data_IF_899994586972
#
_entry.id   IF_899994586972
#
_cell.length_a   1.000
_cell.length_b   1.000
_cell.length_c   1.000
_cell.angle_alpha   90.00
_cell.angle_beta   90.00
_cell.angle_gamma   90.00
#
_symmetry.space_group_name_H-M   'P 1'
#
loop_
_entity.id
_entity.type
_entity.pdbx_description
1 polymer ?
#
# COMPACT_ATOMS: atom_id res chain seq x y z
N UNK A 1 11.62 -13.21 -0.86
CA UNK A 1 12.29 -11.89 -0.38
C UNK A 1 12.04 -11.73 1.20
N UNK A 2 13.00 -10.93 1.51
CA UNK A 2 13.06 -11.07 3.22
C UNK A 2 11.78 -9.72 3.47
N UNK A 3 11.46 -9.97 4.74
CA UNK A 3 10.19 -8.81 5.59
C UNK A 3 10.85 -7.51 4.86
N UNK A 4 11.84 -6.61 4.83
CA UNK A 4 12.44 -5.63 4.92
C UNK A 4 12.73 -5.28 3.50
N UNK A 5 12.67 -6.15 2.58
CA UNK A 5 12.61 -6.23 1.17
C UNK A 5 10.85 -5.51 0.55
N UNK A 6 10.19 -6.35 1.32
CA UNK A 6 9.05 -6.54 0.88
C UNK A 6 8.23 -5.06 1.75
N UNK A 7 8.75 -4.34 2.76
CA UNK A 7 8.54 -3.57 3.24
C UNK A 7 9.13 -1.60 2.71
N UNK A 8 9.96 -1.76 1.72
CA UNK A 8 10.56 -1.06 0.94
C UNK A 8 9.90 -1.07 -0.20
N UNK A 9 9.61 -2.23 -0.68
CA UNK A 9 8.62 -2.37 -2.49
C UNK A 9 7.28 -1.36 -1.87
N UNK A 10 6.88 -1.96 -0.90
CA UNK A 10 5.59 -1.44 0.05
C UNK A 10 5.71 0.08 0.01
N UNK A 11 6.85 0.53 0.63
CA UNK A 11 7.00 2.03 0.61
C UNK A 11 7.13 2.51 -0.51
N UNK A 12 7.79 1.88 -1.38
CA UNK A 12 7.77 2.32 -2.84
C UNK A 12 6.45 3.43 -3.48
N UNK A 13 5.16 2.31 -3.37
CA UNK A 13 4.52 2.97 -3.53
C UNK A 13 2.87 3.31 -2.83
N UNK A 14 3.40 3.06 -1.86
CA UNK A 14 2.33 3.54 -0.60
C UNK A 14 3.06 4.35 1.03
N UNK A 15 2.61 5.36 1.17
CA UNK A 15 2.89 6.49 2.75
C UNK A 15 1.85 5.70 3.56
N UNK A 16 2.38 5.06 4.65
CA UNK A 16 1.61 5.41 5.86
C UNK A 16 1.66 6.46 6.73
N UNK A 17 0.53 7.69 6.87
CA UNK A 17 0.65 8.85 7.16
C UNK A 17 -0.71 8.77 8.22
N UNK A 18 -0.49 8.73 10.05
CA UNK A 18 -1.07 8.65 10.89
C UNK A 18 -2.35 8.36 10.82
N UNK A 19 -2.57 7.01 10.48
CA UNK A 19 -3.24 5.65 10.50
C UNK A 19 -3.89 5.93 9.27
N UNK A 20 -3.51 6.39 7.93
CA UNK A 20 -3.91 6.69 6.59
C UNK A 20 -3.07 6.15 5.55
N UNK A 21 -4.00 5.14 4.90
CA UNK A 21 -2.53 4.94 3.68
C UNK A 21 -2.92 5.82 2.40
N UNK A 22 -1.58 6.52 1.76
CA UNK A 22 -1.85 6.80 0.52
C UNK A 22 -0.92 6.65 -0.18
N UNK A 23 -1.11 6.49 -1.67
CA UNK A 23 -0.70 6.22 -3.09
C UNK A 23 0.25 7.17 -2.82
N UNK A 24 2.10 6.98 -3.05
CA UNK A 24 2.85 7.86 -3.26
C UNK A 24 2.38 9.12 -4.99
N UNK A 25 1.83 8.36 -5.57
CA UNK A 25 1.72 8.88 -6.59
C UNK A 25 0.77 9.78 -6.89
N UNK A 26 0.00 9.83 -5.97
CA UNK A 26 -1.40 10.52 -5.68
C UNK A 26 -2.02 11.41 -4.73
N UNK A 27 -2.59 12.04 -4.57
CA UNK A 27 -3.09 12.53 -3.07
C UNK A 27 -4.40 12.20 -2.68
N UNK A 28 -4.45 10.85 -3.38
CA UNK A 28 -5.67 10.26 -2.45
C UNK A 28 -5.59 9.32 -0.92
N UNK A 29 -6.22 9.11 -0.53
CA UNK A 29 -5.88 8.04 0.64
C UNK A 29 -6.85 7.21 1.53
N UNK A 30 -6.45 5.98 2.20
CA UNK A 30 -7.72 5.55 2.50
C UNK A 30 -7.14 4.97 4.39
N UNK A 31 -8.28 5.00 5.15
CA UNK A 31 -8.55 4.62 6.57
C UNK A 31 -8.90 3.04 6.25
N UNK A 32 -9.83 2.82 5.66
CA UNK A 32 -10.49 1.66 5.73
C UNK A 32 -9.70 0.65 4.88
N UNK A 33 -9.57 -0.43 5.78
CA UNK A 33 -8.42 -1.75 5.26
C UNK A 33 -9.42 -2.96 4.37
N UNK A 34 -10.68 -2.87 4.69
CA UNK A 34 -11.54 -4.00 4.11
C UNK A 34 -11.84 -3.12 2.74
N UNK A 35 -11.76 -2.17 2.60
CA UNK A 35 -12.19 -1.20 0.96
C UNK A 35 -10.57 -0.96 0.36
N UNK A 36 -11.13 -1.47 -1.16
CA UNK A 36 -9.61 -1.40 -1.69
C UNK A 36 -9.42 0.58 -2.04
N UNK A 37 -8.41 0.32 -2.18
CA UNK A 37 -7.74 1.54 -3.10
C UNK A 37 -7.87 2.35 -4.23
N UNK A 38 -8.59 3.55 -3.91
CA UNK A 38 -9.35 4.29 -5.41
C UNK A 38 -8.73 4.73 -5.96
N UNK A 39 -7.80 4.16 -7.24
CA UNK A 39 -6.77 4.59 -7.73
C UNK A 39 -7.33 5.16 -8.94
N UNK A 40 -6.99 6.45 -9.47
CA UNK A 40 -6.72 7.32 -10.37
C UNK A 40 -6.71 6.12 -11.56
N UNK A 41 -7.73 6.31 -12.71
CA UNK A 41 -7.14 5.60 -14.51
C UNK A 41 -5.84 6.11 -14.62
N UNK A 42 -5.03 7.05 -14.74
CA UNK A 42 -3.81 7.47 -14.62
C UNK A 42 -2.54 7.23 -13.78
N UNK A 43 -2.76 7.01 -12.64
CA UNK A 43 -1.83 6.68 -12.01
C UNK A 43 -0.84 5.47 -12.77
N UNK A 44 -0.08 5.96 -12.36
CA UNK A 44 1.34 4.82 -13.10
C UNK A 44 1.53 3.54 -11.84
N UNK A 45 1.41 3.62 -10.97
CA UNK A 45 1.32 2.64 -10.08
C UNK A 45 0.35 1.57 -9.89
N UNK A 46 -1.16 1.64 -10.59
CA UNK A 46 -2.31 1.15 -10.35
C UNK A 46 -2.06 -0.52 -10.88
N UNK A 47 -1.35 -0.62 -11.80
CA UNK A 47 -0.99 -1.62 -12.67
C UNK A 47 0.06 -2.58 -11.53
N UNK A 48 0.82 -2.10 -10.27
CA UNK A 48 2.20 -2.75 -10.30
C UNK A 48 1.76 -2.84 -8.99
N UNK A 49 0.88 -2.11 -7.99
CA UNK A 49 0.72 -2.25 -6.85
C UNK A 49 -0.94 -3.62 -6.67
N UNK A 50 -0.91 -4.09 -5.34
CA UNK A 50 -2.49 -4.82 -5.29
C UNK A 50 -3.79 -3.26 -5.04
N UNK A 51 -4.44 -3.87 -5.35
CA UNK A 51 -5.95 -2.65 -4.79
C UNK A 51 -5.98 -2.90 -3.05
N UNK A 52 -5.09 -3.33 -2.10
CA UNK A 52 -5.37 -3.46 -0.74
C UNK A 52 -4.22 -2.99 -0.45
N UNK A 53 -3.60 -1.94 0.16
CA UNK A 53 -2.70 -1.63 0.47
C UNK A 53 -2.34 -2.04 2.08
N UNK A 54 -3.89 -2.07 2.73
CA UNK A 54 -3.73 -2.51 3.82
C UNK A 54 -3.32 -4.37 4.29
N UNK A 55 -4.35 -5.07 3.36
CA UNK A 55 -4.12 -6.76 3.53
C UNK A 55 -2.47 -7.09 2.81
N UNK A 56 -1.57 -6.19 1.73
CA UNK A 56 -0.51 -5.85 1.95
C UNK A 56 0.34 -6.04 2.86
N UNK A 57 0.45 -4.91 3.39
CA UNK A 57 1.03 -4.34 4.75
C UNK A 57 0.76 -5.77 5.61
N UNK A 58 -0.68 -5.96 5.91
CA UNK A 58 -1.20 -6.75 7.17
C UNK A 58 -0.06 -8.30 6.66
N UNK A 59 0.06 -8.81 5.90
CA UNK A 59 0.74 -9.72 5.02
C UNK A 59 2.51 -9.64 5.13
N UNK A 60 2.73 -9.03 5.00
CA UNK A 60 4.41 -8.20 5.49
C UNK A 60 4.87 -8.32 6.68
N UNK A 61 3.99 -7.90 7.36
CA UNK A 61 4.24 -7.50 9.03
C UNK A 61 3.69 -9.19 9.26
N UNK A 62 3.15 -9.85 9.05
CA UNK A 62 2.80 -11.16 9.79
C UNK A 62 3.75 -12.46 9.64
N UNK A 63 4.49 -11.48 8.26
CA UNK A 63 5.64 -12.95 7.87
C UNK A 63 6.61 -13.40 9.05
N UNK A 64 7.20 -11.95 9.99
CA UNK A 64 8.00 -12.26 10.92
C UNK A 64 7.03 -12.46 12.20
N UNK A 65 6.28 -13.41 12.10
CA UNK A 65 5.63 -14.03 12.99
C UNK A 65 6.15 -15.55 13.74
#
# INVERSE_FOLDING_TARGET
MDGNQRMIAWSAAWALIGGLVACTWLYAEISDADEPFPHDPNCAAKDEVASRPWAELHHILDVKR
#
